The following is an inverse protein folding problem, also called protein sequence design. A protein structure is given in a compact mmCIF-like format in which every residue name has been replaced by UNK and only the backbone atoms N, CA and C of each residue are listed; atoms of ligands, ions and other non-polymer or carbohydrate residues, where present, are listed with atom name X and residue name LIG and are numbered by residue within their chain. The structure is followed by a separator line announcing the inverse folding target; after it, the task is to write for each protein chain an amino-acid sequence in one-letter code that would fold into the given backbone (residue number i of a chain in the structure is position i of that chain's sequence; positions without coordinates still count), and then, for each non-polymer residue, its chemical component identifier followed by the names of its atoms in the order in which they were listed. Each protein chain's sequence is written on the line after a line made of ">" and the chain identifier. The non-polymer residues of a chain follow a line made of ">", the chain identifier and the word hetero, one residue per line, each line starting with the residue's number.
data_IF_611562800842
#
_entry.id   IF_611562800842
#
_cell.length_a   1.000
_cell.length_b   1.000
_cell.length_c   1.000
_cell.angle_alpha   90.00
_cell.angle_beta   90.00
_cell.angle_gamma   90.00
#
_symmetry.space_group_name_H-M   'P 1'
#
loop_
_entity.id
_entity.type
_entity.pdbx_description
1 polymer ?
#
# COMPACT_ATOMS: atom_id res chain seq x y z
N UNK A 1 -12.61 15.86 -21.28
CA UNK A 1 -11.18 15.33 -22.28
C UNK A 1 -10.12 15.84 -21.83
N UNK A 2 -9.67 15.02 -20.82
CA UNK A 2 -8.25 15.31 -19.85
C UNK A 2 -7.12 15.03 -20.80
N UNK A 3 -6.96 14.77 -21.74
CA UNK A 3 -5.92 14.11 -22.56
C UNK A 3 -5.88 15.30 -23.79
N UNK A 4 -6.36 16.35 -23.78
CA UNK A 4 -5.47 17.77 -24.47
C UNK A 4 -4.65 18.31 -23.62
N UNK A 5 -4.87 18.47 -22.18
CA UNK A 5 -3.57 18.99 -21.43
C UNK A 5 -2.30 18.79 -21.59
N UNK A 6 -2.68 17.24 -21.68
CA UNK A 6 -1.16 16.44 -21.85
C UNK A 6 -0.52 16.78 -23.63
N UNK A 7 -0.37 17.89 -23.83
CA UNK A 7 0.01 17.90 -25.42
C UNK A 7 1.21 17.26 -25.63
N UNK A 8 1.02 16.96 -26.97
CA UNK A 8 2.06 16.18 -27.56
C UNK A 8 3.51 17.23 -27.04
N UNK A 9 3.32 18.42 -27.21
CA UNK A 9 4.31 19.25 -26.75
C UNK A 9 5.32 19.20 -25.65
N UNK A 10 4.66 18.64 -24.24
CA UNK A 10 4.73 17.57 -23.29
C UNK A 10 5.67 16.43 -23.18
N UNK A 11 5.28 15.75 -23.93
CA UNK A 11 5.99 14.63 -24.44
C UNK A 11 7.64 14.53 -25.24
N UNK A 12 6.93 15.42 -26.37
CA UNK A 12 8.40 15.75 -26.71
C UNK A 12 9.42 16.89 -25.69
N UNK A 13 8.92 17.86 -24.80
CA UNK A 13 9.33 18.33 -23.89
C UNK A 13 10.09 17.51 -22.62
N UNK A 14 9.39 16.34 -22.62
CA UNK A 14 10.16 14.84 -21.39
C UNK A 14 10.98 14.12 -22.38
N UNK A 15 10.97 14.17 -23.60
CA UNK A 15 11.82 13.21 -24.30
C UNK A 15 12.99 13.75 -24.91
N UNK A 16 13.30 15.34 -24.69
CA UNK A 16 14.21 15.96 -25.02
C UNK A 16 15.32 15.75 -24.06
N UNK A 17 16.80 15.32 -24.81
CA UNK A 17 18.11 15.21 -24.48
C UNK A 17 18.18 15.58 -23.07
N UNK A 18 17.79 17.15 -23.23
CA UNK A 18 18.00 17.73 -21.71
C UNK A 18 17.22 18.33 -20.89
N UNK A 19 16.38 17.00 -20.60
CA UNK A 19 15.69 16.57 -19.58
C UNK A 19 15.96 15.21 -18.49
N UNK A 20 17.03 15.01 -19.20
CA UNK A 20 17.76 13.13 -18.88
C UNK A 20 18.38 13.24 -17.69
N UNK A 21 18.20 14.38 -16.57
CA UNK A 21 18.66 14.26 -15.33
C UNK A 21 18.16 12.46 -14.74
N UNK A 22 19.33 11.94 -14.55
CA UNK A 22 18.69 11.06 -13.58
C UNK A 22 18.23 11.13 -12.93
N UNK A 23 16.65 10.89 -12.84
CA UNK A 23 15.89 10.70 -12.03
C UNK A 23 16.42 9.62 -9.88
N UNK A 24 16.77 10.63 -9.38
CA UNK A 24 17.28 9.80 -8.48
C UNK A 24 16.40 10.37 -7.40
N UNK A 25 15.13 9.05 -6.81
CA UNK A 25 14.11 8.96 -6.07
C UNK A 25 14.99 9.52 -4.18
N UNK A 26 14.37 10.79 -3.67
CA UNK A 26 14.55 11.35 -2.76
C UNK A 26 13.48 9.74 -1.74
N UNK A 27 14.46 10.42 -0.36
CA UNK A 27 13.93 9.72 0.86
C UNK A 27 12.38 9.59 0.83
N UNK A 28 11.72 10.70 0.89
CA UNK A 28 10.49 11.19 0.80
C UNK A 28 9.80 10.04 -0.50
N UNK A 29 10.55 10.34 -2.03
CA UNK A 29 9.64 9.73 -2.50
C UNK A 29 9.79 8.44 -2.33
N UNK A 30 10.62 7.50 -2.02
CA UNK A 30 10.48 5.83 -1.31
C UNK A 30 9.76 5.83 -0.24
N UNK A 31 9.80 6.90 0.60
CA UNK A 31 8.83 7.12 1.57
C UNK A 31 7.28 6.47 1.34
N UNK A 32 7.04 7.54 0.21
CA UNK A 32 5.32 7.64 -0.03
C UNK A 32 4.91 6.28 -1.12
N UNK A 33 5.84 5.97 -2.02
CA UNK A 33 5.60 4.57 -2.64
C UNK A 33 5.16 3.38 -1.91
N UNK A 34 6.53 3.36 -1.11
CA UNK A 34 5.89 2.41 0.12
C UNK A 34 4.80 2.26 0.72
N UNK A 35 4.44 3.26 1.49
CA UNK A 35 3.01 3.77 2.06
C UNK A 35 2.09 3.19 1.37
N UNK A 36 2.25 3.83 0.09
CA UNK A 36 0.87 3.33 -0.82
C UNK A 36 0.90 2.33 -1.45
N UNK A 37 2.21 1.54 -1.46
CA UNK A 37 1.72 -0.04 -1.47
C UNK A 37 1.73 -0.48 -0.59
N UNK A 38 1.73 -0.38 0.71
CA UNK A 38 1.28 -0.77 1.72
C UNK A 38 0.13 -1.00 2.20
N UNK A 39 -0.48 0.45 2.15
CA UNK A 39 -1.88 0.34 2.34
C UNK A 39 -2.46 -0.21 0.87
N UNK A 40 -1.84 -0.17 -0.46
CA UNK A 40 -2.54 -0.92 -1.36
C UNK A 40 -2.90 -1.98 -0.96
N UNK A 41 -2.11 -3.00 -0.88
CA UNK A 41 -1.85 -4.58 0.02
C UNK A 41 -3.09 -4.75 1.03
N UNK A 42 -2.95 -3.73 2.06
CA UNK A 42 -3.46 -4.08 3.23
C UNK A 42 -5.10 -3.75 3.05
N UNK A 43 -5.61 -2.87 1.58
CA UNK A 43 -6.54 -2.80 1.37
C UNK A 43 -7.29 -3.68 0.31
N UNK A 44 -6.42 -4.59 -0.55
CA UNK A 44 -6.61 -5.78 -1.07
C UNK A 44 -7.00 -6.85 -0.27
N UNK A 45 -6.25 -7.14 0.84
CA UNK A 45 -6.24 -8.07 2.00
C UNK A 45 -7.35 -8.07 2.42
N UNK A 46 -7.68 -6.86 2.84
CA UNK A 46 -9.12 -6.37 3.35
C UNK A 46 -10.29 -6.47 2.98
N UNK A 47 -10.51 -6.91 1.31
CA UNK A 47 -11.41 -6.85 0.81
C UNK A 47 -11.69 -8.40 0.44
N UNK A 48 -10.22 -9.45 1.08
CA UNK A 48 -10.49 -10.48 1.22
C UNK A 48 -11.23 -11.49 2.43
N UNK A 49 -11.92 -10.41 3.77
CA UNK A 49 -11.75 -10.59 4.96
C UNK A 49 -13.44 -11.01 4.72
N UNK A 50 -13.82 -12.22 3.94
CA UNK A 50 -14.54 -12.99 4.21
C UNK A 50 -14.85 -14.46 4.23
N UNK A 51 -13.24 -14.90 3.88
CA UNK A 51 -13.32 -16.69 3.82
C UNK A 51 -11.67 -17.03 4.26
N UNK A 52 -10.98 -17.20 5.50
CA UNK A 52 -10.34 -18.16 6.13
C UNK A 52 -9.36 -18.02 7.80
N UNK A 53 -10.79 -17.27 8.76
CA UNK A 53 -9.99 -17.83 9.78
C UNK A 53 -10.98 -17.97 10.77
N UNK A 54 -11.85 -19.34 11.27
CA UNK A 54 -12.72 -19.43 12.18
C UNK A 54 -11.90 -19.73 12.94
N UNK A 55 -11.78 -19.56 13.95
CA UNK A 55 -11.12 -19.65 15.38
C UNK A 55 -11.59 -20.89 15.81
N UNK A 56 -11.54 -21.94 15.69
CA UNK A 56 -11.58 -23.41 15.73
C UNK A 56 -10.40 -23.88 16.21
N UNK A 57 -10.36 -23.59 17.89
CA UNK A 57 -10.34 -24.63 18.87
C UNK A 57 -10.54 -24.07 20.33
N UNK A 58 -11.76 -24.32 20.57
CA UNK A 58 -12.40 -24.16 21.47
C UNK A 58 -11.10 -24.46 22.79
N UNK A 59 -10.65 -24.35 23.79
CA UNK A 59 -10.25 -24.30 24.87
C UNK A 59 -10.35 -22.97 25.59
N UNK A 60 -11.46 -23.11 26.81
CA UNK A 60 -11.85 -22.43 28.38
C UNK A 60 -10.82 -22.48 28.87
N UNK A 61 -9.52 -21.74 29.03
CA UNK A 61 -9.17 -21.15 30.27
C UNK A 61 -10.04 -20.23 30.96
N UNK A 62 -10.77 -20.79 31.95
CA UNK A 62 -11.41 -19.48 32.54
C UNK A 62 -10.95 -19.18 33.81
N UNK A 63 -10.95 -17.48 34.11
CA UNK A 63 -10.05 -16.72 34.56
C UNK A 63 -10.86 -16.87 36.08
N UNK A 64 -11.19 -18.10 36.55
CA UNK A 64 -12.12 -18.43 37.36
C UNK A 64 -11.17 -19.16 38.42
N UNK A 65 -10.31 -19.86 37.93
CA UNK A 65 -9.15 -20.72 39.13
C UNK A 65 -8.04 -20.12 39.54
N UNK A 66 -8.26 -18.42 39.33
CA UNK A 66 -7.32 -17.72 40.28
C UNK A 66 -7.38 -17.52 41.35
N UNK A 67 -8.75 -17.44 42.04
CA UNK A 67 -9.03 -17.23 43.59
C UNK A 67 -9.21 -17.87 44.34
N UNK A 68 -8.39 -19.25 44.02
CA UNK A 68 -8.53 -20.59 45.12
C UNK A 68 -7.22 -20.72 45.28
N UNK A 69 -5.76 -20.20 45.74
CA UNK A 69 -4.39 -20.07 46.11
C UNK A 69 -4.61 -19.68 47.59
#
# INVERSE_FOLDING_TARGET
>A
MWLHHYSLEMYQKLQSPQVKEPFSPTEEHVLVVRLLVKHLHAFSNSLKQEQTSSPSTHSHASPLEEFKR
#
